data_IF_896274798228
#
_entry.id   IF_896274798228
#
_cell.length_a   1.000
_cell.length_b   1.000
_cell.length_c   1.000
_cell.angle_alpha   90.00
_cell.angle_beta   90.00
_cell.angle_gamma   90.00
#
_symmetry.space_group_name_H-M   'P 1'
#
loop_
_entity.id
_entity.type
_entity.pdbx_description
1 polymer ?
#
# COMPACT_ATOMS: atom_id res chain seq x y z
N UNK A 1 15.26 19.85 -25.26
CA UNK A 1 14.75 21.21 -25.73
C UNK A 1 13.48 21.55 -25.05
N UNK A 2 13.12 22.70 -24.29
CA UNK A 2 11.82 22.56 -23.80
C UNK A 2 11.43 24.02 -24.84
N UNK A 3 10.61 23.94 -25.23
CA UNK A 3 10.30 25.36 -26.12
C UNK A 3 9.51 26.30 -24.84
N UNK A 4 9.63 26.90 -24.47
CA UNK A 4 9.19 28.29 -23.59
C UNK A 4 9.01 29.40 -24.86
N UNK A 5 7.42 29.03 -25.09
CA UNK A 5 6.96 30.30 -26.17
C UNK A 5 6.44 31.11 -25.33
N UNK A 6 7.08 32.35 -25.49
CA UNK A 6 6.86 34.06 -25.04
C UNK A 6 6.00 34.48 -25.93
N UNK A 7 4.77 34.68 -25.94
CA UNK A 7 3.91 35.19 -26.68
C UNK A 7 4.07 36.70 -26.13
N UNK A 8 4.81 37.58 -27.38
CA UNK A 8 4.79 38.85 -27.34
C UNK A 8 3.86 39.64 -28.04
N UNK A 9 2.89 40.20 -27.32
CA UNK A 9 1.96 41.41 -27.61
C UNK A 9 2.85 42.29 -28.38
N UNK A 10 2.41 42.35 -29.95
CA UNK A 10 2.94 43.33 -31.12
C UNK A 10 1.32 44.18 -31.35
N UNK A 11 1.66 45.54 -30.59
CA UNK A 11 0.77 46.53 -30.88
C UNK A 11 0.79 47.65 -30.25
N UNK A 12 1.56 48.75 -30.73
CA UNK A 12 1.58 50.35 -30.18
C UNK A 12 0.46 50.54 -29.76
N UNK A 13 0.69 51.78 -28.28
CA UNK A 13 0.14 52.55 -28.23
C UNK A 13 -1.57 52.86 -28.93
N UNK A 14 -2.28 52.02 -27.43
CA UNK A 14 -3.77 53.15 -27.00
C UNK A 14 -4.19 52.66 -25.78
N UNK A 15 -3.90 53.17 -24.52
CA UNK A 15 -4.97 53.00 -22.87
C UNK A 15 -5.97 53.20 -23.63
N UNK A 16 -7.05 51.79 -23.33
CA UNK A 16 -8.43 52.27 -23.54
C UNK A 16 -8.63 52.21 -22.26
N UNK A 17 -8.99 53.10 -21.24
CA UNK A 17 -9.87 53.21 -19.96
C UNK A 17 -10.66 52.48 -20.32
N UNK A 18 -11.09 51.79 -19.42
CA UNK A 18 -12.35 50.89 -18.96
C UNK A 18 -12.39 49.70 -20.27
N UNK A 19 -11.56 48.57 -19.76
CA UNK A 19 -11.93 47.45 -19.39
C UNK A 19 -11.40 46.63 -18.52
N UNK A 20 -12.44 45.90 -17.17
CA UNK A 20 -12.47 44.74 -16.50
C UNK A 20 -10.71 43.82 -16.80
N UNK A 21 -9.77 44.19 -15.87
CA UNK A 21 -8.74 42.88 -16.16
C UNK A 21 -9.20 41.44 -15.86
N UNK A 22 -9.51 40.61 -17.09
CA UNK A 22 -9.93 39.45 -16.90
C UNK A 22 -9.43 38.69 -15.80
N UNK A 23 -9.71 38.46 -14.57
CA UNK A 23 -8.71 37.73 -13.58
C UNK A 23 -9.10 36.43 -13.93
N UNK A 24 -7.90 35.87 -14.88
CA UNK A 24 -7.79 34.42 -15.08
C UNK A 24 -7.21 33.91 -14.14
N UNK A 25 -7.78 33.68 -12.99
CA UNK A 25 -7.36 32.27 -11.75
C UNK A 25 -7.18 31.36 -13.05
N UNK A 26 -6.05 30.79 -14.17
CA UNK A 26 -5.75 29.99 -14.20
C UNK A 26 -5.78 28.89 -13.06
N UNK A 27 -5.96 28.34 -12.51
CA UNK A 27 -6.19 27.10 -11.64
C UNK A 27 -5.54 25.32 -12.47
N UNK A 28 -4.84 25.59 -13.28
CA UNK A 28 -3.61 24.72 -13.89
C UNK A 28 -2.61 24.48 -13.20
N UNK A 29 -2.31 24.33 -11.87
CA UNK A 29 -1.85 23.01 -11.58
C UNK A 29 -1.56 22.15 -12.68
N UNK A 30 -0.31 22.06 -13.20
CA UNK A 30 0.41 20.83 -13.53
C UNK A 30 0.39 19.92 -12.58
N UNK A 31 -0.33 19.04 -11.99
CA UNK A 31 0.40 18.48 -11.13
C UNK A 31 1.06 17.14 -12.15
N UNK A 32 2.20 17.59 -11.63
CA UNK A 32 3.18 16.13 -11.95
C UNK A 32 2.58 14.78 -11.32
N UNK A 33 2.09 14.17 -12.48
CA UNK A 33 1.65 12.86 -12.06
C UNK A 33 2.38 11.66 -11.28
N UNK A 34 3.41 11.95 -11.98
CA UNK A 34 4.37 11.00 -12.34
C UNK A 34 4.81 10.14 -13.37
N UNK A 35 5.31 8.93 -13.33
CA UNK A 35 5.49 8.40 -13.86
C UNK A 35 4.68 6.75 -13.30
N UNK A 36 4.60 5.65 -14.35
CA UNK A 36 3.67 4.34 -14.02
C UNK A 36 4.49 4.08 -12.90
N UNK A 37 5.46 4.62 -12.20
CA UNK A 37 6.37 3.71 -11.03
C UNK A 37 6.77 4.84 -9.93
N UNK A 38 5.99 6.39 -9.74
CA UNK A 38 5.70 7.06 -8.99
C UNK A 38 4.71 7.73 -9.10
N UNK A 39 4.15 8.19 -7.91
CA UNK A 39 2.49 9.28 -7.83
C UNK A 39 3.11 10.56 -7.31
N UNK A 40 2.93 11.46 -7.81
CA UNK A 40 3.59 12.66 -7.32
C UNK A 40 4.06 13.24 -6.25
N UNK A 41 4.97 12.61 -6.10
CA UNK A 41 6.32 12.78 -5.02
C UNK A 41 6.01 13.47 -3.70
N UNK A 42 4.52 13.13 -3.37
CA UNK A 42 4.10 14.07 -1.86
C UNK A 42 4.49 13.78 -0.78
N UNK A 43 4.93 13.90 0.34
CA UNK A 43 4.40 13.86 1.90
C UNK A 43 3.31 14.01 2.17
N UNK A 44 2.26 13.45 1.66
CA UNK A 44 0.97 12.72 1.79
C UNK A 44 1.04 12.50 3.56
N UNK A 45 -0.24 13.63 4.23
CA UNK A 45 -0.56 13.11 5.82
C UNK A 45 -1.53 11.56 5.57
N UNK A 46 -2.54 11.81 6.14
CA UNK A 46 -3.74 10.64 6.18
C UNK A 46 -4.11 10.34 4.66
N UNK A 47 -3.74 9.75 4.32
CA UNK A 47 -4.31 8.90 2.86
C UNK A 47 -5.64 8.15 3.12
N UNK A 48 -6.85 8.22 2.63
CA UNK A 48 -7.82 7.66 2.53
C UNK A 48 -7.97 7.52 1.64
N UNK A 49 -8.02 5.71 1.12
CA UNK A 49 -8.98 5.05 0.09
C UNK A 49 -10.44 4.44 0.43
N UNK A 50 -11.06 5.25 -0.30
CA UNK A 50 -12.71 5.30 -0.52
C UNK A 50 -12.88 3.95 -1.58
N UNK A 51 -13.78 3.05 -1.45
CA UNK A 51 -13.91 2.18 -2.81
C UNK A 51 -14.93 2.56 -3.17
N UNK A 52 -15.37 3.05 -4.94
CA UNK A 52 -16.66 3.66 -5.38
C UNK A 52 -17.31 2.13 -5.99
N UNK A 53 -16.52 1.00 -6.14
CA UNK A 53 -17.27 -0.06 -7.14
C UNK A 53 -18.28 -0.59 -6.21
N UNK A 54 -19.62 -0.71 -7.31
CA UNK A 54 -20.65 -1.24 -7.67
C UNK A 54 -20.65 -2.64 -7.20
N UNK A 55 -19.61 -3.34 -7.86
CA UNK A 55 -19.75 -4.83 -8.08
C UNK A 55 -17.98 -4.97 -8.36
N UNK A 56 -17.31 -6.50 -7.84
CA UNK A 56 -15.58 -6.47 -8.39
C UNK A 56 -14.93 -6.53 -7.04
N UNK A 57 -13.62 -7.49 -6.94
CA UNK A 57 -12.64 -7.21 -6.12
C UNK A 57 -11.76 -5.69 -6.60
N UNK A 58 -12.55 -4.95 -6.85
CA UNK A 58 -12.37 -3.17 -7.34
C UNK A 58 -11.18 -2.66 -6.03
N UNK A 59 -11.66 -3.06 -5.25
CA UNK A 59 -12.20 -2.08 -3.73
C UNK A 59 -10.34 -1.76 -2.69
N UNK A 60 -10.52 -0.63 -2.39
CA UNK A 60 -9.44 -0.05 -1.65
C UNK A 60 -7.89 -0.51 -2.04
N UNK A 61 -7.20 -0.63 -0.66
CA UNK A 61 -5.45 -0.82 -1.03
C UNK A 61 -5.08 -2.46 -1.64
N UNK A 62 -4.24 -2.36 -2.93
CA UNK A 62 -3.68 -3.49 -3.65
C UNK A 62 -2.68 -3.81 -3.47
N UNK A 63 -1.65 -4.71 -2.88
CA UNK A 63 -0.54 -4.70 -2.90
C UNK A 63 -0.29 -5.67 -4.04
N UNK A 64 0.66 -5.65 -4.99
CA UNK A 64 0.93 -6.51 -5.91
C UNK A 64 2.10 -7.43 -5.17
N UNK A 65 2.65 -8.36 -5.75
CA UNK A 65 3.74 -9.28 -5.60
C UNK A 65 4.93 -8.97 -6.17
N UNK A 66 6.19 -8.57 -5.62
CA UNK A 66 7.13 -8.34 -5.85
C UNK A 66 7.58 -8.97 -7.66
N UNK A 67 6.95 -10.07 -7.52
CA UNK A 67 7.49 -10.92 -9.28
C UNK A 67 6.51 -11.78 -9.26
N UNK A 68 5.66 -11.88 -10.01
CA UNK A 68 4.46 -12.39 -10.81
C UNK A 68 4.54 -13.48 -10.44
N UNK A 69 3.41 -14.33 -9.88
CA UNK A 69 3.56 -16.01 -8.96
C UNK A 69 4.10 -16.09 -8.25
N UNK A 70 5.56 -16.02 -7.67
CA UNK A 70 6.46 -16.43 -7.17
C UNK A 70 7.33 -15.70 -6.17
N UNK A 71 7.16 -14.18 -6.26
CA UNK A 71 7.74 -13.17 -5.44
C UNK A 71 6.87 -12.57 -4.29
N UNK A 72 7.01 -12.19 -2.96
CA UNK A 72 6.35 -12.07 -2.28
C UNK A 72 5.60 -10.51 -1.63
N UNK A 73 4.55 -10.16 -0.87
CA UNK A 73 3.72 -8.89 -0.90
C UNK A 73 3.74 -8.32 0.58
N UNK A 74 3.72 -7.28 0.75
CA UNK A 74 3.99 -7.17 1.83
C UNK A 74 2.81 -5.69 2.32
N UNK A 75 2.56 -5.60 3.60
CA UNK A 75 1.76 -4.31 4.26
C UNK A 75 2.33 -4.12 5.52
N UNK A 76 4.07 -3.47 6.04
CA UNK A 76 4.71 -3.06 6.56
C UNK A 76 4.24 -2.10 7.75
N UNK A 77 3.84 -2.06 9.06
CA UNK A 77 3.63 -1.45 10.34
C UNK A 77 4.65 -1.17 10.78
N UNK A 78 4.80 -0.09 11.38
CA UNK A 78 5.57 0.67 12.58
C UNK A 78 7.41 0.87 11.74
N UNK A 79 7.01 1.47 10.67
CA UNK A 79 8.09 1.48 9.64
C UNK A 79 8.90 2.80 10.75
N UNK A 80 10.50 2.21 10.09
CA UNK A 80 11.56 4.10 10.89
C UNK A 80 10.59 4.90 9.84
N UNK A 81 11.16 6.10 10.89
CA UNK A 81 10.79 7.32 9.95
C UNK A 81 11.75 8.18 8.95
N UNK A 82 12.94 7.44 9.03
CA UNK A 82 13.80 7.61 7.96
C UNK A 82 14.50 6.71 6.98
N UNK A 83 14.15 5.72 7.47
CA UNK A 83 14.83 4.07 6.63
C UNK A 83 13.59 3.51 6.60
N UNK A 84 13.39 3.12 4.91
CA UNK A 84 12.44 2.37 4.43
C UNK A 84 13.15 0.62 4.20
N UNK A 85 14.53 0.51 4.25
CA UNK A 85 14.98 -0.21 4.26
C UNK A 85 15.77 -1.33 5.60
N UNK A 86 15.96 -3.16 5.07
CA UNK A 86 16.20 -3.58 6.45
C UNK A 86 14.94 -4.13 7.22
N UNK A 87 15.55 -5.12 8.13
CA UNK A 87 15.05 -5.23 9.41
C UNK A 87 14.77 -3.62 10.07
N UNK A 88 13.68 -3.31 10.79
CA UNK A 88 13.64 -2.03 11.75
C UNK A 88 12.90 -2.96 12.87
N UNK A 89 13.66 -2.78 14.28
CA UNK A 89 13.24 -3.25 15.17
C UNK A 89 11.49 -2.42 15.72
N UNK A 90 10.89 -3.79 16.28
CA UNK A 90 9.03 -3.57 16.55
C UNK A 90 8.20 -3.20 15.64
N UNK A 91 8.75 -3.27 13.50
CA UNK A 91 8.20 -3.46 12.78
C UNK A 91 7.24 -4.68 12.79
N UNK A 92 5.84 -4.68 12.59
CA UNK A 92 4.94 -5.98 12.30
C UNK A 92 4.81 -5.77 10.84
N UNK A 93 4.15 -7.12 10.49
CA UNK A 93 3.84 -7.47 8.91
C UNK A 93 2.65 -7.69 8.79
N UNK A 94 1.80 -7.95 8.08
CA UNK A 94 1.46 -8.49 7.14
C UNK A 94 1.87 -9.03 5.92
N UNK A 95 1.87 -10.35 5.74
CA UNK A 95 2.99 -10.84 4.54
C UNK A 95 2.85 -12.04 3.89
N UNK A 96 2.84 -12.22 2.60
CA UNK A 96 2.46 -12.90 1.97
C UNK A 96 4.28 -13.91 1.22
N UNK A 97 4.52 -14.96 1.50
CA UNK A 97 5.83 -15.22 0.83
C UNK A 97 5.66 -15.74 -0.72
N UNK A 98 6.33 -16.29 -0.92
CA UNK A 98 6.83 -17.19 -2.11
C UNK A 98 5.45 -18.19 -2.24
N UNK A 99 5.82 -19.21 -1.25
CA UNK A 99 4.74 -20.37 -0.36
C UNK A 99 3.31 -19.65 -0.56
N UNK A 100 2.81 -18.65 -0.61
CA UNK A 100 1.07 -18.53 -0.64
C UNK A 100 0.42 -18.42 0.60
N UNK A 101 1.27 -18.61 1.80
CA UNK A 101 0.72 -18.36 2.95
C UNK A 101 0.45 -17.20 2.99
N UNK A 102 -0.50 -16.98 4.55
CA UNK A 102 -0.75 -15.44 4.82
C UNK A 102 0.19 -15.45 6.18
N UNK A 103 1.12 -14.55 6.24
CA UNK A 103 1.74 -14.58 8.08
C UNK A 103 1.36 -13.19 8.65
N UNK A 104 1.66 -12.99 10.00
CA UNK A 104 1.53 -11.87 10.74
C UNK A 104 2.35 -12.36 11.85
N UNK A 105 3.41 -10.89 11.51
CA UNK A 105 4.29 -12.06 12.63
C UNK A 105 5.54 -10.09 12.75
N UNK A 106 6.26 -10.62 13.64
CA UNK A 106 7.21 -9.65 13.45
C UNK A 106 8.29 -9.35 12.71
N UNK A 107 8.19 -8.23 11.65
CA UNK A 107 8.83 -8.70 10.14
C UNK A 107 10.47 -9.47 9.95
N UNK A 108 11.22 -9.36 11.32
CA UNK A 108 12.44 -10.04 11.95
C UNK A 108 11.99 -12.15 11.42
N UNK A 109 11.08 -11.86 11.68
CA UNK A 109 10.45 -13.36 11.91
C UNK A 109 9.87 -13.93 10.59
N UNK A 110 9.29 -12.82 9.62
CA UNK A 110 7.81 -13.23 8.78
C UNK A 110 8.29 -14.15 8.02
N UNK A 111 9.35 -14.85 7.54
CA UNK A 111 10.13 -16.00 6.70
C UNK A 111 10.21 -16.89 7.60
N UNK A 112 10.07 -17.36 9.18
CA UNK A 112 9.95 -18.38 9.77
C UNK A 112 8.87 -18.73 10.23
N UNK A 113 8.37 -20.38 9.41
CA UNK A 113 7.19 -20.56 9.70
C UNK A 113 6.50 -21.01 10.79
N UNK A 114 7.57 -20.82 12.23
CA UNK A 114 7.08 -21.05 13.32
C UNK A 114 7.12 -20.12 14.35
N UNK A 115 6.70 -19.16 13.77
CA UNK A 115 6.33 -17.63 14.59
C UNK A 115 5.16 -16.75 14.19
N UNK A 116 4.44 -16.13 14.55
CA UNK A 116 3.41 -15.21 14.38
C UNK A 116 2.21 -15.83 14.57
N UNK A 117 0.98 -15.58 13.77
CA UNK A 117 -0.08 -16.19 13.02
C UNK A 117 0.36 -16.46 11.82
N UNK A 118 -0.10 -18.07 11.26
CA UNK A 118 -0.19 -18.14 9.78
C UNK A 118 -1.24 -19.10 9.58
N UNK A 119 -1.79 -18.64 8.35
CA UNK A 119 -2.85 -19.46 7.51
C UNK A 119 -1.66 -19.90 6.42
N UNK A 120 -2.24 -21.11 6.30
CA UNK A 120 -1.90 -22.23 5.04
C UNK A 120 -2.17 -21.30 3.54
N UNK A 121 -1.11 -21.61 1.86
CA UNK A 121 -1.75 -21.41 0.75
C UNK A 121 -2.78 -22.25 0.78
N UNK A 122 -3.07 -23.53 0.94
CA UNK A 122 -4.99 -23.89 1.14
C UNK A 122 -5.69 -23.65 1.70
N UNK A 123 -5.35 -22.44 2.67
CA UNK A 123 -6.64 -22.23 3.19
C UNK A 123 -7.25 -23.10 4.42
N UNK A 124 -6.51 -24.44 4.66
CA UNK A 124 -6.63 -25.53 5.94
C UNK A 124 -6.40 -25.27 7.28
N UNK A 125 -5.76 -24.77 7.14
CA UNK A 125 -4.50 -24.79 8.68
C UNK A 125 -4.18 -23.44 8.88
N UNK A 126 -4.72 -23.37 10.40
CA UNK A 126 -4.16 -22.15 11.03
C UNK A 126 -3.17 -22.20 11.99
N UNK A 127 -2.08 -21.93 12.37
CA UNK A 127 -1.20 -22.40 13.26
C UNK A 127 -0.68 -20.36 14.22
N UNK A 128 -0.37 -21.00 15.44
CA UNK A 128 0.88 -19.53 16.06
C UNK A 128 1.59 -19.91 16.88
N UNK A 129 2.98 -19.50 16.03
CA UNK A 129 3.83 -19.95 17.47
C UNK A 129 4.53 -21.43 16.45
N UNK A 130 4.26 -21.82 15.38
CA UNK A 130 4.37 -23.30 14.86
C UNK A 130 3.73 -24.50 15.50
N UNK A 131 2.52 -24.06 16.22
CA UNK A 131 1.09 -24.55 17.23
C UNK A 131 0.04 -24.75 16.03
N UNK A 132 -0.28 -25.96 15.37
CA UNK A 132 -1.50 -25.90 14.75
C UNK A 132 -2.68 -25.43 15.65
N UNK A 133 -3.74 -24.70 15.39
CA UNK A 133 -4.68 -24.37 16.46
C UNK A 133 -5.93 -24.94 15.59
N UNK A 134 -6.20 -24.75 14.30
CA UNK A 134 -7.29 -25.56 13.64
C UNK A 134 -6.72 -26.05 12.05
N UNK A 135 -7.46 -27.41 11.83
CA UNK A 135 -7.14 -27.87 10.30
C UNK A 135 -6.08 -29.38 10.28
N UNK A 136 -5.62 -29.60 9.62
CA UNK A 136 -4.76 -31.03 9.81
C UNK A 136 -3.51 -31.04 10.80
N UNK A 137 -3.39 -31.95 11.50
CA UNK A 137 -3.20 -31.79 12.33
C UNK A 137 -2.95 -30.98 13.78
N UNK A 138 -4.36 -30.49 13.92
CA UNK A 138 -4.25 -30.03 15.34
C UNK A 138 -4.76 -31.44 16.28
N UNK A 139 -4.05 -31.49 17.51
CA UNK A 139 -4.19 -32.86 18.69
C UNK A 139 -6.00 -31.55 19.24
N UNK A 140 -6.06 -31.01 19.23
CA UNK A 140 -7.70 -30.78 19.98
C UNK A 140 -8.00 -30.01 19.03
N UNK A 141 -9.28 -30.43 18.68
CA UNK A 141 -10.48 -29.87 18.27
C UNK A 141 -11.10 -28.92 19.29
N UNK A 142 -11.48 -27.62 19.10
CA UNK A 142 -12.35 -26.98 20.00
C UNK A 142 -13.06 -27.96 20.30
N UNK A 143 -13.57 -28.76 21.59
CA UNK A 143 -14.83 -29.35 21.86
C UNK A 143 -15.57 -28.10 22.47
N UNK A 144 -16.52 -27.59 21.68
CA UNK A 144 -17.86 -26.66 22.11
C UNK A 144 -16.95 -25.26 22.08
N UNK A 145 -16.28 -24.86 21.26
CA UNK A 145 -15.94 -23.61 20.99
C UNK A 145 -14.88 -23.27 21.86
N UNK A 146 -14.33 -23.70 22.71
CA UNK A 146 -13.27 -23.55 23.74
C UNK A 146 -11.70 -23.82 22.99
N UNK A 147 -10.75 -23.31 22.59
CA UNK A 147 -9.40 -23.49 22.59
C UNK A 147 -8.83 -23.55 23.82
N UNK A 148 -8.32 -24.47 24.48
CA UNK A 148 -7.57 -24.76 25.46
C UNK A 148 -5.99 -24.10 25.37
N UNK A 149 -5.78 -22.62 25.73
CA UNK A 149 -4.19 -22.23 25.74
C UNK A 149 -3.65 -22.81 27.04
N UNK A 150 -2.18 -23.61 26.53
CA UNK A 150 -1.56 -23.93 27.96
C UNK A 150 -0.62 -22.38 28.58
#
# INVERSE_FOLDING_TARGET
QSVQGVLRHSGDDEESEDDEDYVTRVQNYVLNAGTPSSYAAVSCGNVQINPSAVDGFDDGLRVARTIENTGSASIELGCSRTSNSGAIEGQWVIYTPSTKSLIIAVASQAEDITRGLQISADGNTLSFNGSVIAGAGATNGATNGSVNYS
#
